data_IF_067729584605
#
_entry.id   IF_067729584605
#
_cell.length_a   1.000
_cell.length_b   1.000
_cell.length_c   1.000
_cell.angle_alpha   90.00
_cell.angle_beta   90.00
_cell.angle_gamma   90.00
#
_symmetry.space_group_name_H-M   'P 1'
#
loop_
_entity.id
_entity.type
_entity.pdbx_description
1 polymer ?
#
# COMPACT_ATOMS: atom_id res chain seq x y z
N UNK A 1 12.67 10.88 -17.94
CA UNK A 1 12.99 9.61 -17.24
C UNK A 1 12.02 8.74 -17.36
N UNK A 2 12.82 7.33 -18.02
CA UNK A 2 11.99 5.93 -17.79
C UNK A 2 11.00 6.07 -16.18
N UNK A 3 9.72 6.41 -16.50
CA UNK A 3 8.93 5.84 -15.30
C UNK A 3 8.80 4.32 -15.43
N UNK A 4 9.60 3.43 -14.03
CA UNK A 4 8.96 2.27 -14.34
C UNK A 4 8.04 2.04 -14.06
N UNK A 5 7.56 0.67 -14.18
CA UNK A 5 5.78 0.82 -13.73
C UNK A 5 5.44 0.26 -12.23
N UNK A 6 4.13 0.89 -11.46
CA UNK A 6 4.60 0.25 -10.16
C UNK A 6 3.95 -1.07 -10.19
N UNK A 7 4.78 -1.87 -9.04
CA UNK A 7 4.83 -2.97 -8.67
C UNK A 7 3.92 -3.00 -7.48
N UNK A 8 3.39 -4.34 -7.37
CA UNK A 8 2.33 -4.46 -6.44
C UNK A 8 2.61 -5.80 -5.64
N UNK A 9 2.07 -5.56 -4.56
CA UNK A 9 1.76 -6.21 -3.72
C UNK A 9 0.22 -6.41 -2.67
N UNK A 10 -0.37 -7.64 -3.03
CA UNK A 10 -1.63 -7.59 -2.05
C UNK A 10 -1.73 -8.82 -1.24
N UNK A 11 -2.55 -8.92 -0.05
CA UNK A 11 -2.47 -9.99 0.78
C UNK A 11 -3.61 -9.83 1.19
N UNK A 12 -4.66 -11.35 1.25
CA UNK A 12 -6.52 -11.30 0.94
C UNK A 12 -6.58 -12.40 1.94
N UNK A 13 -7.46 -12.06 2.86
CA UNK A 13 -8.42 -13.23 3.77
C UNK A 13 -9.45 -13.64 3.37
N UNK A 14 -10.09 -14.37 2.59
CA UNK A 14 -11.50 -14.48 2.81
C UNK A 14 -12.15 -14.93 3.74
N UNK A 15 -11.55 -15.51 5.09
CA UNK A 15 -12.50 -16.15 6.15
C UNK A 15 -12.25 -15.04 7.37
N UNK A 16 -12.07 -13.92 7.15
CA UNK A 16 -12.22 -12.90 8.43
C UNK A 16 -11.72 -11.33 7.81
N UNK A 17 -10.87 -10.93 8.13
CA UNK A 17 -10.58 -9.68 8.00
C UNK A 17 -10.35 -9.08 6.39
N UNK A 18 -10.36 -10.02 5.27
CA UNK A 18 -10.38 -9.06 3.79
C UNK A 18 -9.48 -9.02 3.43
N UNK A 19 -9.12 -7.40 2.80
CA UNK A 19 -8.14 -6.93 2.28
C UNK A 19 -6.94 -6.97 3.88
N UNK A 20 -5.45 -7.32 4.06
CA UNK A 20 -4.78 -7.58 5.02
C UNK A 20 -4.00 -6.83 4.54
N UNK A 21 -3.47 -6.44 3.35
CA UNK A 21 -2.35 -5.47 2.70
C UNK A 21 -2.62 -5.11 1.40
N UNK A 22 -3.02 -4.17 0.84
CA UNK A 22 -2.69 -3.50 -0.48
C UNK A 22 -0.97 -2.38 -0.42
N UNK A 23 0.11 -2.90 -1.14
CA UNK A 23 1.05 -2.14 -1.43
C UNK A 23 1.02 -1.69 -2.87
N UNK A 24 1.79 -0.61 -3.22
CA UNK A 24 2.31 -0.63 -4.74
C UNK A 24 3.27 0.59 -4.33
N UNK A 25 4.37 0.57 -5.37
CA UNK A 25 5.58 1.04 -5.14
C UNK A 25 6.46 1.23 -6.43
N UNK A 26 7.00 1.89 -6.83
CA UNK A 26 7.77 2.41 -7.90
C UNK A 26 9.25 2.90 -7.52
N UNK A 27 10.54 2.79 -8.16
CA UNK A 27 11.40 3.13 -7.92
C UNK A 27 12.03 4.09 -9.02
N UNK A 28 12.43 5.35 -8.07
CA UNK A 28 13.30 6.20 -8.96
C UNK A 28 14.76 6.99 -8.65
N UNK A 29 15.70 5.96 -9.25
CA UNK A 29 17.06 6.11 -8.85
C UNK A 29 17.20 5.12 -7.60
N UNK A 30 18.09 6.10 -6.46
CA UNK A 30 18.43 5.03 -5.49
C UNK A 30 16.94 5.46 -4.07
N UNK A 31 15.79 6.26 -4.66
CA UNK A 31 15.06 5.76 -3.90
C UNK A 31 13.71 5.46 -4.37
N UNK A 32 12.91 4.75 -3.14
CA UNK A 32 11.24 4.12 -3.72
C UNK A 32 10.67 4.71 -2.69
N UNK A 33 9.43 4.70 -3.94
CA UNK A 33 8.12 5.90 -3.39
C UNK A 33 6.86 5.15 -3.54
N UNK A 34 6.22 4.95 -2.66
CA UNK A 34 4.77 4.11 -2.99
C UNK A 34 3.55 4.56 -1.71
N UNK A 35 2.66 3.73 -1.67
CA UNK A 35 1.63 3.96 -0.84
C UNK A 35 1.09 2.43 -0.28
N UNK A 36 0.50 2.25 0.67
CA UNK A 36 -0.25 1.24 1.31
C UNK A 36 -1.33 1.75 1.74
N UNK A 37 -2.12 0.17 1.91
CA UNK A 37 -3.35 0.30 2.90
C UNK A 37 -3.60 -1.31 3.26
N UNK A 38 -4.05 -1.11 4.82
CA UNK A 38 -4.72 -2.72 5.08
C UNK A 38 -4.96 -2.48 6.71
N UNK A 39 -5.53 -3.32 7.20
CA UNK A 39 -5.70 -3.81 8.44
C UNK A 39 -5.05 -3.47 9.32
N UNK A 40 -5.62 -2.47 10.16
CA UNK A 40 -4.82 -2.44 11.54
C UNK A 40 -5.85 -2.04 12.64
N UNK A 41 -5.52 -3.11 13.92
CA UNK A 41 -6.46 -2.55 15.05
C UNK A 41 -8.01 -2.65 14.66
N UNK A 42 -8.40 -3.37 14.14
CA UNK A 42 -9.58 -3.07 13.78
C UNK A 42 -10.59 -2.12 12.65
N UNK A 43 -9.47 -1.14 12.26
CA UNK A 43 -9.61 -0.42 11.24
C UNK A 43 -8.67 -0.33 9.51
N UNK A 44 -8.51 0.96 9.04
CA UNK A 44 -8.18 0.42 7.81
C UNK A 44 -7.21 1.93 8.04
N UNK A 45 -5.73 1.32 7.63
CA UNK A 45 -4.52 2.19 7.92
C UNK A 45 -3.97 2.54 6.58
N UNK A 46 -3.81 3.64 6.07
CA UNK A 46 -2.95 3.88 4.82
C UNK A 46 -1.96 5.09 4.85
N UNK A 47 -1.08 5.17 4.08
CA UNK A 47 -0.03 6.14 4.15
C UNK A 47 0.69 5.70 2.41
N UNK A 48 1.32 7.56 2.58
CA UNK A 48 1.94 7.45 1.32
C UNK A 48 3.77 7.33 1.80
N UNK A 49 4.57 6.71 1.19
CA UNK A 49 6.22 6.25 2.11
C UNK A 49 6.78 6.70 0.83
N UNK A 50 8.19 7.26 1.17
CA UNK A 50 9.99 7.21 0.65
C UNK A 50 10.89 6.18 1.51
N UNK A 51 11.36 5.45 0.74
CA UNK A 51 12.47 4.82 1.22
C UNK A 51 13.53 5.85 0.37
N UNK A 52 14.31 6.57 1.33
CA UNK A 52 15.63 7.47 0.86
C UNK A 52 17.05 6.10 0.62
N UNK A 53 17.67 6.73 -0.06
CA UNK A 53 18.83 5.96 -0.79
C UNK A 53 18.91 4.26 -0.51
N UNK A 54 17.68 3.01 -0.45
CA UNK A 54 17.33 1.78 -0.75
C UNK A 54 18.20 1.37 -1.23
N UNK A 55 18.56 1.41 -2.65
CA UNK A 55 19.53 0.82 -3.60
C UNK A 55 20.83 1.34 -3.29
N UNK A 56 22.26 2.32 -2.32
CA UNK A 56 22.50 2.50 -1.97
C UNK A 56 23.58 1.95 -0.38
N UNK A 57 24.56 2.40 -0.54
CA UNK A 57 25.59 2.29 0.84
C UNK A 57 25.34 3.49 1.66
N UNK A 58 24.67 4.48 1.45
CA UNK A 58 24.32 5.91 2.24
C UNK A 58 23.05 5.31 3.20
N UNK A 59 23.04 6.12 4.39
CA UNK A 59 22.12 6.32 5.41
C UNK A 59 20.37 6.24 5.38
N UNK A 60 19.93 5.10 5.03
CA UNK A 60 18.33 4.83 4.80
C UNK A 60 17.85 5.84 5.58
N UNK A 61 16.23 6.36 4.99
CA UNK A 61 15.30 6.98 5.51
C UNK A 61 14.20 6.42 5.25
N UNK A 62 12.77 5.92 5.90
CA UNK A 62 11.96 5.74 6.16
C UNK A 62 11.15 6.58 6.12
N UNK A 63 10.61 7.70 5.79
CA UNK A 63 9.79 8.55 5.17
C UNK A 63 8.20 8.26 4.83
N UNK A 64 7.58 8.62 5.87
CA UNK A 64 6.00 8.26 5.67
C UNK A 64 4.81 9.52 6.44
N UNK A 65 3.76 9.54 5.62
CA UNK A 65 2.38 10.39 5.70
C UNK A 65 2.02 10.08 7.06
N UNK A 66 1.04 11.04 7.83
CA UNK A 66 -0.11 10.65 8.57
C UNK A 66 -1.17 10.22 7.71
N UNK A 67 -1.22 9.04 7.93
CA UNK A 67 -2.58 8.48 6.49
C UNK A 67 -2.42 9.46 5.19
N UNK A 68 -3.41 9.79 4.23
CA UNK A 68 -3.03 10.03 2.94
C UNK A 68 -3.06 11.37 3.05
N UNK A 69 -2.22 12.05 4.18
CA UNK A 69 -2.20 13.40 4.13
C UNK A 69 -1.04 14.20 3.52
N UNK A 70 -0.72 14.21 2.11
CA UNK A 70 0.54 14.86 1.30
C UNK A 70 0.78 16.23 2.11
N UNK A 71 -0.37 17.02 1.61
CA UNK A 71 -0.34 18.15 2.02
C UNK A 71 0.33 18.58 3.67
N UNK A 72 0.55 17.54 4.16
CA UNK A 72 0.98 17.92 5.64
C UNK A 72 2.04 17.18 5.84
N UNK A 73 2.92 16.56 4.36
CA UNK A 73 4.62 15.84 4.44
C UNK A 73 4.57 14.81 4.73
N UNK A 74 5.62 14.66 4.61
CA UNK A 74 6.74 13.23 5.47
C UNK A 74 6.88 14.12 7.16
N UNK A 75 6.26 13.20 7.95
CA UNK A 75 5.95 12.87 9.44
C UNK A 75 6.15 12.20 10.05
N UNK A 76 6.77 11.24 9.73
CA UNK A 76 7.37 9.93 10.07
C UNK A 76 8.58 9.77 9.74
N UNK A 77 10.14 9.20 10.38
CA UNK A 77 10.72 8.52 10.02
C UNK A 77 11.54 7.48 10.63
N UNK A 78 10.81 5.95 10.08
CA UNK A 78 10.86 4.63 10.40
C UNK A 78 11.87 4.10 10.66
N UNK A 79 13.44 4.83 10.13
CA UNK A 79 14.30 4.08 10.37
C UNK A 79 14.89 4.53 12.16
N UNK A 80 14.51 5.52 12.98
CA UNK A 80 14.57 6.18 13.91
C UNK A 80 13.76 5.85 14.90
N UNK A 81 14.81 5.63 16.07
CA UNK A 81 14.06 5.32 17.29
C UNK A 81 13.09 5.68 17.68
N UNK A 82 12.78 7.25 17.25
CA UNK A 82 11.39 7.55 17.58
C UNK A 82 10.60 8.53 16.91
N UNK A 83 9.95 7.43 15.82
CA UNK A 83 9.85 8.10 14.76
C UNK A 83 8.98 8.97 14.02
N UNK A 84 8.10 9.53 14.85
CA UNK A 84 7.55 11.05 15.05
C UNK A 84 8.62 12.19 14.50
N UNK A 85 8.64 12.93 13.64
CA UNK A 85 9.19 14.23 13.58
C UNK A 85 9.11 15.32 14.15
N UNK A 86 9.80 15.75 14.51
CA UNK A 86 9.38 17.02 15.26
C UNK A 86 8.81 18.50 14.27
N UNK A 87 9.40 18.17 13.34
CA UNK A 87 8.81 19.47 11.93
C UNK A 87 8.50 18.29 11.04
N UNK A 88 7.55 18.62 9.89
CA UNK A 88 7.39 17.50 8.71
C UNK A 88 8.09 18.06 7.75
N UNK A 89 8.99 16.95 6.87
CA UNK A 89 9.31 17.50 5.51
C UNK A 89 8.57 17.56 4.87
N UNK A 90 8.53 18.93 3.80
CA UNK A 90 7.49 18.97 2.77
C UNK A 90 7.79 17.68 1.87
N UNK A 91 6.88 17.55 1.16
CA UNK A 91 6.84 16.73 -0.30
C UNK A 91 6.46 17.97 -1.22
N UNK A 92 7.70 17.43 -2.05
CA UNK A 92 7.36 18.35 -3.38
C UNK A 92 6.23 18.23 -4.43
N UNK A 93 6.12 19.14 -5.32
CA UNK A 93 4.95 19.06 -5.92
C UNK A 93 5.10 18.26 -7.02
N UNK A 94 6.30 17.88 -7.83
CA UNK A 94 6.30 16.47 -8.60
C UNK A 94 6.51 15.32 -7.59
N UNK A 95 7.49 15.38 -6.69
CA UNK A 95 6.53 13.69 -5.94
C UNK A 95 5.34 13.45 -5.37
N UNK A 96 4.27 14.57 -5.03
CA UNK A 96 3.28 14.37 -4.56
C UNK A 96 2.21 13.70 -5.79
N UNK A 97 2.38 14.55 -6.92
CA UNK A 97 1.59 14.72 -8.33
C UNK A 97 1.83 12.97 -8.96
N UNK A 98 3.19 12.28 -8.52
CA UNK A 98 3.67 11.13 -9.27
C UNK A 98 2.92 10.42 -8.28
N UNK A 99 2.64 10.25 -6.50
CA UNK A 99 2.53 9.41 -5.93
C UNK A 99 0.65 9.43 -5.71
N UNK A 100 0.09 10.54 -6.22
CA UNK A 100 -1.32 10.13 -6.80
C UNK A 100 -1.56 10.08 -7.75
N UNK A 101 -0.89 9.97 -8.39
CA UNK A 101 -1.08 9.03 -10.18
C UNK A 101 -0.65 7.34 -9.52
N UNK A 102 0.81 7.16 -9.08
CA UNK A 102 0.07 5.71 -8.81
C UNK A 102 -0.81 5.13 -7.71
N UNK A 103 -1.36 5.79 -6.36
CA UNK A 103 -2.00 5.67 -6.22
C UNK A 103 -3.44 5.42 -6.93
N UNK A 104 -3.88 6.62 -7.52
CA UNK A 104 -4.85 6.77 -8.47
C UNK A 104 -5.11 5.09 -9.24
N UNK A 105 -3.98 4.83 -9.94
CA UNK A 105 -4.28 4.10 -10.82
C UNK A 105 -4.13 2.68 -10.45
N UNK A 106 -3.37 2.38 -9.01
CA UNK A 106 -3.34 0.93 -8.46
C UNK A 106 -4.72 1.05 -8.09
N UNK A 107 -5.68 2.03 -7.01
CA UNK A 107 -6.94 1.82 -6.76
C UNK A 107 -8.01 1.38 -7.18
N UNK A 108 -8.06 2.34 -8.56
CA UNK A 108 -9.11 2.52 -10.19
C UNK A 108 -8.25 0.67 -10.72
N UNK A 109 -7.13 -0.05 -10.63
CA UNK A 109 -7.33 -1.65 -10.86
C UNK A 109 -7.89 -2.23 -9.91
N UNK A 110 -7.43 -2.23 -8.42
CA UNK A 110 -7.15 -3.32 -7.74
C UNK A 110 -8.65 -2.99 -6.14
N UNK A 111 -8.60 -2.06 -6.06
CA UNK A 111 -9.49 -1.50 -4.90
C UNK A 111 -11.73 -1.16 -5.02
N UNK A 112 -11.96 -1.20 -4.33
CA UNK A 112 -13.06 -0.58 -4.18
C UNK A 112 -13.47 -0.07 -2.92
N UNK A 113 -14.15 0.53 -2.78
CA UNK A 113 -14.80 1.53 -1.41
C UNK A 113 -16.54 1.28 -1.41
N UNK A 114 -17.14 0.54 -0.67
CA UNK A 114 -18.77 0.19 -0.50
C UNK A 114 -19.33 1.84 -0.48
N UNK A 115 -18.65 2.78 0.11
CA UNK A 115 -19.44 3.72 -0.26
C UNK A 115 -18.89 5.08 -1.17
N UNK A 116 -18.11 4.27 -2.11
CA UNK A 116 -18.35 5.11 -3.41
C UNK A 116 -18.90 4.89 -4.05
N UNK A 117 -19.33 6.22 -5.14
CA UNK A 117 -20.23 5.62 -6.45
C UNK A 117 -20.20 4.66 -7.22
N UNK A 118 -21.03 3.63 -7.15
CA UNK A 118 -21.02 2.71 -8.70
C UNK A 118 -20.40 1.36 -7.93
N UNK A 119 -20.23 1.40 -6.70
CA UNK A 119 -20.12 -0.29 -5.86
C UNK A 119 -21.05 -0.98 -5.65
N UNK A 120 -21.82 -0.65 -6.39
CA UNK A 120 -23.25 -1.73 -6.21
C UNK A 120 -22.79 -2.83 -6.91
N UNK A 121 -22.16 -2.85 -7.67
CA UNK A 121 -22.13 -4.56 -8.69
C UNK A 121 -20.93 -5.29 -7.86
N UNK A 122 -19.73 -4.26 -7.23
CA UNK A 122 -18.91 -5.13 -6.46
C UNK A 122 -19.58 -5.69 -5.21
N UNK A 123 -20.65 -4.97 -4.63
CA UNK A 123 -21.16 -5.30 -3.54
C UNK A 123 -21.75 -6.46 -3.55
N UNK A 124 -22.68 -6.28 -4.83
CA UNK A 124 -23.28 -7.60 -4.78
C UNK A 124 -22.56 -8.94 -4.98
N UNK A 125 -21.67 -8.91 -6.15
CA UNK A 125 -20.47 -9.84 -6.10
C UNK A 125 -19.87 -10.66 -4.89
N UNK A 126 -19.79 -9.41 -3.89
CA UNK A 126 -19.01 -9.86 -2.92
C UNK A 126 -20.34 -10.93 -1.56
N UNK A 127 -21.53 -10.02 -1.62
CA UNK A 127 -22.44 -11.06 -1.03
C UNK A 127 -23.05 -12.16 -1.80
N UNK A 128 -23.15 -12.67 -3.15
CA UNK A 128 -23.51 -13.70 -3.75
C UNK A 128 -22.29 -14.98 -3.19
N UNK A 129 -21.16 -14.32 -3.37
CA UNK A 129 -20.11 -15.37 -2.78
C UNK A 129 -19.60 -15.32 -1.30
N UNK A 130 -20.91 -14.78 -0.51
CA UNK A 130 -20.33 -14.81 0.93
C UNK A 130 -19.02 -13.93 1.41
N UNK A 131 -18.81 -13.36 0.81
CA UNK A 131 -17.20 -12.83 1.32
C UNK A 131 -17.55 -10.85 2.14
N UNK A 132 -16.40 -11.47 2.81
CA UNK A 132 -16.53 -9.87 3.64
C UNK A 132 -16.57 -8.65 2.98
N UNK A 133 -17.41 -7.48 3.08
CA UNK A 133 -17.26 -6.79 2.61
C UNK A 133 -16.88 -5.35 3.96
N UNK A 134 -15.87 -4.78 3.45
CA UNK A 134 -15.40 -3.95 4.51
C UNK A 134 -14.59 -2.39 4.13
N UNK A 135 -14.24 -1.82 4.40
CA UNK A 135 -14.09 -0.19 4.12
C UNK A 135 -13.22 0.20 2.77
N UNK A 136 -12.01 -1.10 2.81
CA UNK A 136 -11.53 -0.97 1.59
C UNK A 136 -11.20 -2.70 1.37
N UNK A 137 -11.87 -2.78 -0.13
CA UNK A 137 -11.83 -4.54 -0.57
C UNK A 137 -11.25 -4.93 -2.03
N UNK A 138 -10.63 -5.17 -2.20
CA UNK A 138 -10.42 -5.70 -3.69
C UNK A 138 -11.34 -5.86 -4.49
N UNK A 139 -11.39 -5.74 -5.68
CA UNK A 139 -12.60 -5.68 -6.93
C UNK A 139 -12.55 -7.17 -7.47
N UNK A 140 -13.69 -7.67 -6.99
CA UNK A 140 -14.42 -9.60 -7.61
C UNK A 140 -13.58 -9.86 -8.54
N UNK A 141 -13.79 -8.99 -9.96
CA UNK A 141 -12.83 -9.29 -11.22
C UNK A 141 -11.74 -9.73 -10.27
N UNK A 142 -10.83 -8.87 -9.67
CA UNK A 142 -9.05 -9.15 -9.75
C UNK A 142 -8.79 -10.58 -8.67
N UNK A 143 -9.88 -10.94 -7.44
CA UNK A 143 -9.90 -11.84 -6.63
C UNK A 143 -8.74 -13.29 -7.58
N UNK A 144 -9.18 -13.27 -8.24
CA UNK A 144 -8.88 -15.13 -9.79
C UNK A 144 -7.57 -14.66 -9.94
N UNK A 145 -7.00 -13.41 -9.26
CA UNK A 145 -5.48 -13.04 -9.52
C UNK A 145 -4.51 -13.40 -8.79
N UNK A 146 -5.42 -13.49 -7.14
CA UNK A 146 -4.42 -13.73 -6.20
C UNK A 146 -4.23 -14.99 -6.35
N UNK A 147 -2.88 -15.77 -5.70
CA UNK A 147 -2.30 -17.08 -5.54
C UNK A 147 -3.74 -18.05 -5.19
N UNK A 148 -4.13 -18.84 -5.13
CA UNK A 148 -5.22 -19.71 -4.49
C UNK A 148 -4.22 -21.13 -3.71
N UNK A 149 -3.26 -21.13 -3.87
CA UNK A 149 -2.62 -21.87 -2.81
C UNK A 149 -2.35 -21.50 -0.99
N UNK A 150 -1.99 -20.10 -1.44
CA UNK A 150 -1.73 -19.46 -0.22
C UNK A 150 -2.91 -19.20 1.15
N UNK A 151 -2.41 -19.55 2.24
CA UNK A 151 -3.40 -18.81 3.46
C UNK A 151 -2.31 -17.75 4.00
N UNK A 152 -2.51 -15.88 4.02
CA UNK A 152 -3.53 -15.33 3.06
C UNK A 152 -2.98 -15.73 1.71
N UNK A 153 -4.46 -15.17 0.61
CA UNK A 153 -4.12 -15.07 -0.60
C UNK A 153 -3.24 -14.09 -1.18
N UNK A 154 -2.54 -14.11 -1.77
CA UNK A 154 -1.41 -13.57 -2.28
C UNK A 154 -1.31 -13.24 -3.99
N UNK A 155 -0.91 -11.64 -4.36
CA UNK A 155 -0.69 -11.23 -5.22
C UNK A 155 0.95 -10.30 -5.21
N UNK A 156 1.53 -10.86 -5.60
CA UNK A 156 2.59 -10.74 -6.52
C UNK A 156 3.03 -9.96 -7.39
N UNK A 157 3.30 -8.97 -8.29
CA UNK A 157 3.78 -8.47 -9.64
C UNK A 157 4.94 -8.90 -10.06
N UNK A 158 5.54 -9.35 -11.01
CA UNK A 158 6.26 -10.31 -11.20
C UNK A 158 7.52 -9.53 -11.26
N UNK A 159 7.79 -8.28 -10.71
CA UNK A 159 9.52 -7.79 -11.15
C UNK A 159 9.51 -6.96 -9.61
N UNK A 160 8.03 -7.71 -8.72
CA UNK A 160 8.23 -6.71 -7.48
C UNK A 160 9.97 -7.50 -6.75
N UNK A 161 10.37 -6.35 -5.85
CA UNK A 161 11.32 -6.86 -4.83
C UNK A 161 11.24 -7.20 -3.64
N UNK A 162 11.62 -7.88 -3.30
CA UNK A 162 10.96 -8.59 -2.08
C UNK A 162 11.63 -8.11 -0.99
N UNK A 163 12.96 -7.24 -0.92
CA UNK A 163 13.52 -6.73 -0.77
C UNK A 163 12.78 -5.61 0.58
N UNK A 164 12.14 -4.72 -0.75
CA UNK A 164 11.38 -3.45 -0.30
C UNK A 164 10.32 -3.78 0.27
N UNK A 165 9.83 -4.87 -0.22
CA UNK A 165 8.30 -5.68 0.77
C UNK A 165 9.27 -5.87 2.60
N UNK A 166 9.99 -6.55 2.66
CA UNK A 166 10.80 -6.82 3.89
C UNK A 166 10.97 -6.04 4.53
N UNK A 167 11.72 -4.86 3.97
CA UNK A 167 11.84 -3.43 4.52
C UNK A 167 10.54 -2.68 5.11
N UNK A 168 9.54 -2.32 4.44
CA UNK A 168 8.31 -1.51 4.08
C UNK A 168 8.15 -2.29 5.42
N UNK A 169 7.56 -3.63 5.40
CA UNK A 169 6.57 -4.21 6.51
C UNK A 169 7.38 -4.32 7.92
N UNK A 170 8.78 -4.09 8.36
CA UNK A 170 9.36 -4.18 9.76
C UNK A 170 8.78 -3.16 10.09
N UNK A 171 8.37 -1.64 9.41
CA UNK A 171 7.94 -0.71 10.56
C UNK A 171 6.32 -0.26 10.05
N UNK A 172 5.63 -0.94 9.29
CA UNK A 172 4.62 -0.57 8.57
C UNK A 172 3.69 -0.54 10.28
N UNK A 173 2.41 0.42 10.16
CA UNK A 173 1.40 -0.33 11.56
C UNK A 173 0.18 -1.01 11.22
N UNK A 174 0.32 -1.93 10.02
CA UNK A 174 -0.59 -2.97 9.67
C UNK A 174 -0.79 -4.18 10.45
N UNK A 175 -1.50 -4.86 11.02
CA UNK A 175 -1.87 -5.80 11.20
C UNK A 175 -0.88 -7.10 10.85
N UNK A 176 -0.62 -7.27 9.50
CA UNK A 176 -0.19 -7.81 8.25
C UNK A 176 1.28 -7.46 8.57
N UNK A 177 1.84 -9.16 8.47
CA UNK A 177 3.55 -9.31 8.44
C UNK A 177 3.27 -10.60 7.46
N UNK A 178 4.26 -10.96 6.73
CA UNK A 178 4.69 -11.75 5.80
C UNK A 178 5.12 -13.04 6.65
N UNK A 179 4.75 -14.16 6.31
CA UNK A 179 5.41 -15.04 7.33
C UNK A 179 7.32 -15.57 6.99
#
# INVERSE_FOLDING_TARGET
MKHSTPQVYLAYSSSGRGLLCALTYETAGPHVHGWWTGAQAGDFAAAFFKLEDFFSSAPQRFLATRGGDMAGGWVFDYAQSHPRLGEAVPIEDEERQRLEEMQSNFAGEWLFYPDAPGSAAEIDSYRAEGLPLLPVNIKYRRLHKLDRGGHPREYISPNADMNILDYVQEYWPLDYRLP
#
